data_IF_910709452425
#
_entry.id   IF_910709452425
#
_cell.length_a   1.000
_cell.length_b   1.000
_cell.length_c   1.000
_cell.angle_alpha   90.00
_cell.angle_beta   90.00
_cell.angle_gamma   90.00
#
_symmetry.space_group_name_H-M   'P 1'
#
loop_
_entity.id
_entity.type
_entity.pdbx_description
1 polymer ?
#
# COMPACT_ATOMS: atom_id res chain seq x y z
N UNK A 1 17.32 -4.06 -2.79
CA UNK A 1 15.61 -4.72 -2.37
C UNK A 1 16.12 -3.99 -1.07
N UNK A 2 14.84 -3.06 -1.02
CA UNK A 2 14.62 -2.25 0.60
C UNK A 2 12.98 -2.22 1.13
N UNK A 3 12.83 -2.93 2.46
CA UNK A 3 10.96 -2.91 3.07
C UNK A 3 11.20 -1.67 3.80
N UNK A 4 10.06 -0.63 3.27
CA UNK A 4 10.42 0.05 4.06
C UNK A 4 8.59 0.83 4.25
N UNK A 5 8.60 1.78 5.44
CA UNK A 5 6.68 2.28 5.51
C UNK A 5 6.70 2.86 3.73
N UNK A 6 5.24 3.02 3.73
CA UNK A 6 4.87 3.97 2.32
C UNK A 6 5.07 5.07 3.06
N UNK A 7 5.60 6.07 1.78
CA UNK A 7 5.56 7.41 1.84
C UNK A 7 4.21 8.18 1.09
N UNK A 8 4.17 9.60 1.18
CA UNK A 8 3.22 10.45 0.05
C UNK A 8 3.83 10.22 -1.24
N UNK A 9 4.84 10.29 -1.46
CA UNK A 9 5.86 10.05 -2.47
C UNK A 9 5.75 8.78 -3.72
N UNK A 10 5.36 8.05 -2.92
CA UNK A 10 4.56 6.57 -3.78
C UNK A 10 3.54 6.66 -4.17
N UNK A 11 2.81 7.42 -3.32
CA UNK A 11 0.95 7.44 -3.87
C UNK A 11 0.51 6.86 -5.32
N UNK A 12 1.45 7.63 -6.30
CA UNK A 12 1.08 7.07 -7.95
C UNK A 12 1.75 6.13 -8.28
N UNK A 13 3.21 5.50 -7.73
CA UNK A 13 3.63 4.79 -8.29
C UNK A 13 2.99 3.23 -7.52
N UNK A 14 2.29 3.34 -6.75
CA UNK A 14 1.68 2.20 -5.71
C UNK A 14 0.53 1.90 -6.49
N UNK A 15 -0.44 2.77 -6.81
CA UNK A 15 -1.61 2.41 -7.62
C UNK A 15 -1.35 2.18 -9.01
N UNK A 16 -0.44 2.52 -9.57
CA UNK A 16 0.09 1.98 -10.91
C UNK A 16 0.55 0.18 -11.12
N UNK A 17 1.49 0.37 -9.79
CA UNK A 17 1.64 -1.34 -9.46
C UNK A 17 0.37 -2.10 -8.90
N UNK A 18 -0.32 -1.53 -8.81
CA UNK A 18 -1.87 -2.11 -8.48
C UNK A 18 -2.44 -2.52 -9.63
N UNK A 19 -2.64 -1.64 -10.33
CA UNK A 19 -3.40 -1.48 -12.13
C UNK A 19 -2.70 -2.47 -12.32
N UNK A 20 -1.29 -2.62 -12.83
CA UNK A 20 -0.13 -3.72 -13.31
C UNK A 20 -0.60 -5.18 -12.61
N UNK A 21 -0.83 -5.16 -11.07
CA UNK A 21 -1.35 -6.37 -10.70
C UNK A 21 -2.47 -7.01 -11.08
N UNK A 22 -3.25 -5.78 -11.52
CA UNK A 22 -4.61 -6.15 -11.75
C UNK A 22 -5.90 -6.65 -10.41
N UNK A 23 -5.11 -5.64 -9.42
CA UNK A 23 -5.57 -5.70 -8.26
C UNK A 23 -6.57 -4.67 -7.56
N UNK A 24 -6.65 -3.34 -9.01
CA UNK A 24 -7.98 -3.09 -8.36
C UNK A 24 -9.48 -3.20 -8.91
N UNK A 25 -10.37 -2.81 -8.09
CA UNK A 25 -11.74 -3.18 -8.11
C UNK A 25 -12.82 -2.33 -8.54
N UNK A 26 -13.77 -2.34 -9.43
CA UNK A 26 -14.50 -1.25 -9.57
C UNK A 26 -15.33 -0.17 -8.26
N UNK A 27 -15.69 -0.97 -7.07
CA UNK A 27 -16.05 -0.67 -5.76
C UNK A 27 -15.28 -0.46 -4.88
N UNK A 28 -13.83 -0.76 -5.03
CA UNK A 28 -12.62 -0.18 -4.14
C UNK A 28 -11.67 1.01 -4.74
N UNK A 29 -11.78 2.30 -4.56
CA UNK A 29 -11.05 3.80 -5.13
C UNK A 29 -9.70 3.62 -3.90
N UNK A 30 -8.77 2.98 -4.84
CA UNK A 30 -7.50 2.99 -4.38
C UNK A 30 -6.86 4.37 -3.76
N UNK A 31 -7.49 5.61 -3.88
CA UNK A 31 -6.84 6.77 -3.75
C UNK A 31 -7.68 6.75 -2.09
N UNK A 32 -9.41 6.70 -2.10
CA UNK A 32 -9.35 7.08 -1.06
C UNK A 32 -9.04 5.55 0.20
N UNK A 33 -8.56 4.04 -0.23
CA UNK A 33 -7.94 3.14 0.37
C UNK A 33 -6.73 3.46 0.70
N UNK A 34 -6.02 4.17 -0.16
CA UNK A 34 -4.48 4.92 0.74
C UNK A 34 -4.95 6.15 1.78
N UNK A 35 -5.93 6.81 1.30
CA UNK A 35 -6.07 7.98 2.17
C UNK A 35 -6.26 7.74 3.67
N UNK A 36 -7.24 6.46 3.68
CA UNK A 36 -7.84 5.77 4.69
C UNK A 36 -6.76 5.67 5.51
N UNK A 37 -5.76 4.67 5.03
CA UNK A 37 -4.77 4.11 5.65
C UNK A 37 -3.29 5.26 6.10
N UNK A 38 -3.45 6.41 5.53
CA UNK A 38 -2.56 6.73 6.21
C UNK A 38 -3.00 7.82 7.41
N UNK A 39 -4.60 8.10 7.11
CA UNK A 39 -5.36 9.03 8.11
C UNK A 39 -4.96 7.81 9.68
N UNK A 40 -5.55 6.80 9.26
CA UNK A 40 -5.56 5.75 10.29
C UNK A 40 -4.51 5.44 11.23
N UNK A 41 -3.55 4.69 9.85
CA UNK A 41 -2.03 4.67 10.61
C UNK A 41 -1.18 3.51 9.67
N UNK A 42 -0.43 4.49 9.18
CA UNK A 42 0.17 4.40 7.88
C UNK A 42 1.29 2.93 8.14
N UNK A 43 1.73 2.87 9.45
CA UNK A 43 2.86 1.83 9.94
C UNK A 43 2.89 0.40 9.76
N UNK A 44 2.09 0.15 9.06
CA UNK A 44 1.99 -1.46 8.54
C UNK A 44 1.85 -1.50 7.40
N UNK A 45 1.98 -0.31 6.44
CA UNK A 45 1.61 0.06 4.60
C UNK A 45 3.25 0.04 4.83
N UNK A 46 3.53 -0.75 3.69
CA UNK A 46 5.17 -1.47 3.72
C UNK A 46 4.95 -1.60 1.87
N UNK A 47 6.16 -0.93 1.52
CA UNK A 47 7.11 -1.26 0.10
C UNK A 47 8.00 -1.74 0.18
N UNK A 48 8.39 -2.26 -1.04
CA UNK A 48 9.63 -3.14 -1.44
C UNK A 48 9.91 -2.10 -2.57
N UNK A 49 11.39 -2.05 -2.33
CA UNK A 49 11.68 -1.20 -3.04
C UNK A 49 12.98 -1.66 -3.89
N UNK A 50 13.31 -1.77 -4.97
CA UNK A 50 14.63 -2.04 -5.85
C UNK A 50 15.01 -0.95 -6.91
N UNK A 51 15.95 -0.64 -7.05
CA UNK A 51 16.54 0.36 -7.44
C UNK A 51 16.03 1.42 -7.34
N UNK A 52 15.58 2.04 -6.69
CA UNK A 52 14.40 3.35 -6.43
C UNK A 52 12.93 3.61 -6.77
N UNK A 53 12.63 2.15 -7.37
CA UNK A 53 11.31 2.07 -7.82
C UNK A 53 10.29 1.18 -7.12
N UNK A 54 9.20 1.16 -6.74
CA UNK A 54 8.25 0.51 -5.77
C UNK A 54 8.25 -1.19 -6.82
N UNK A 55 8.43 -2.24 -6.27
CA UNK A 55 8.22 -3.21 -7.05
C UNK A 55 6.96 -3.92 -6.23
N UNK A 56 6.50 -3.58 -4.89
CA UNK A 56 5.42 -4.82 -3.99
C UNK A 56 5.32 -3.76 -2.93
N UNK A 57 4.03 -3.89 -2.84
CA UNK A 57 3.47 -3.60 -1.37
C UNK A 57 2.89 -4.99 -0.55
N UNK A 58 2.22 -4.68 0.99
CA UNK A 58 1.77 -4.96 1.19
C UNK A 58 0.89 -3.91 2.75
N UNK A 59 -0.08 -3.72 2.58
CA UNK A 59 -1.81 -2.86 3.47
C UNK A 59 -2.23 -3.99 4.58
N UNK A 60 -0.88 -3.85 5.53
CA UNK A 60 -0.89 -4.34 6.49
C UNK A 60 -1.55 -3.71 7.76
N UNK A 61 -3.00 -4.35 8.48
CA UNK A 61 -3.44 -3.53 9.77
C UNK A 61 -3.33 -4.06 10.78
N UNK A 62 -3.76 -3.81 12.20
CA UNK A 62 -4.30 -4.12 12.95
C UNK A 62 -4.99 -3.86 13.64
N UNK A 63 -6.09 -4.36 14.26
CA UNK A 63 -7.35 -3.71 14.65
C UNK A 63 -7.70 -3.75 16.18
N UNK A 64 -6.42 -4.24 16.32
CA UNK A 64 -6.28 -4.45 18.54
C UNK A 64 -6.45 -5.57 19.02
N UNK A 65 -6.46 -6.64 17.95
CA UNK A 65 -7.04 -8.04 18.14
C UNK A 65 -6.50 -9.33 17.10
N UNK A 66 -6.50 -9.19 15.51
CA UNK A 66 -6.06 -9.53 14.51
C UNK A 66 -5.32 -8.71 13.71
N UNK A 67 -4.33 -9.29 13.11
CA UNK A 67 -3.71 -8.50 12.30
C UNK A 67 -4.73 -9.40 10.38
N UNK A 68 -4.11 -8.08 9.73
CA UNK A 68 -4.63 -7.74 8.46
C UNK A 68 -3.65 -7.87 7.11
N UNK A 69 -3.71 -8.09 5.90
CA UNK A 69 -2.48 -7.78 5.17
C UNK A 69 -3.40 -8.08 3.86
N UNK A 70 -3.25 -6.82 2.90
CA UNK A 70 -3.59 -6.77 1.89
C UNK A 70 -3.20 -6.16 0.73
N UNK A 71 -3.47 -6.24 -0.41
CA UNK A 71 -2.62 -5.51 -1.64
C UNK A 71 -1.07 -5.87 -1.20
#
# INVERSE_FOLDING_TARGET
MEIRVFRQEDFEEVITLWERCDLLRPWNDPEMDIERKMNHDVSLFLVAEVNGEVVGTVMGGYDGHRGSAYY
#
